data_IF_292088380993
#
_entry.id   IF_292088380993
#
_cell.length_a   1.000
_cell.length_b   1.000
_cell.length_c   1.000
_cell.angle_alpha   90.00
_cell.angle_beta   90.00
_cell.angle_gamma   90.00
#
_symmetry.space_group_name_H-M   'P 1'
#
loop_
_entity.id
_entity.type
_entity.pdbx_description
1 polymer ?
#
# COMPACT_ATOMS: atom_id res chain seq x y z
N UNK A 1 -8.30 12.01 -8.33
CA UNK A 1 -8.56 11.21 -9.70
C UNK A 1 -8.52 10.20 -9.18
N UNK A 2 -7.84 9.62 -9.21
CA UNK A 2 -7.81 8.40 -8.97
C UNK A 2 -8.25 7.94 -7.44
N UNK A 3 -9.15 8.40 -6.76
CA UNK A 3 -9.29 7.95 -5.33
C UNK A 3 -9.89 6.03 -5.97
N UNK A 4 -10.23 5.40 -6.67
CA UNK A 4 -10.19 4.47 -6.87
C UNK A 4 -9.31 3.68 -6.80
N UNK A 5 -8.18 3.81 -7.58
CA UNK A 5 -6.52 3.36 -7.64
C UNK A 5 -6.39 3.35 -6.48
N UNK A 6 -6.36 4.13 -5.46
CA UNK A 6 -6.29 4.31 -4.08
C UNK A 6 -6.40 3.52 -3.42
N UNK A 7 -8.12 3.73 -3.23
CA UNK A 7 -8.89 2.58 -2.33
C UNK A 7 -8.70 1.02 -2.89
N UNK A 8 -8.36 0.77 -4.21
CA UNK A 8 -7.75 -0.52 -4.92
C UNK A 8 -6.27 -1.14 -3.98
N UNK A 9 -6.03 -0.01 -4.28
CA UNK A 9 -4.23 -0.37 -3.76
C UNK A 9 -4.34 -0.57 -2.53
N UNK A 10 -4.61 -0.08 -1.73
CA UNK A 10 -4.79 0.31 -0.26
C UNK A 10 -5.21 -1.03 0.13
N UNK A 11 -6.62 -1.74 -0.44
CA UNK A 11 -7.37 -2.85 -0.21
C UNK A 11 -6.29 -4.15 -0.43
N UNK A 12 -5.40 -3.88 -1.57
CA UNK A 12 -5.14 -5.20 -1.84
C UNK A 12 -4.08 -5.70 -0.80
N UNK A 13 -2.86 -4.40 -0.57
CA UNK A 13 -2.41 -4.38 0.06
C UNK A 13 -2.55 -4.93 1.69
N UNK A 14 -3.70 -3.93 2.14
CA UNK A 14 -4.12 -4.69 3.63
C UNK A 14 -4.73 -5.75 3.79
N UNK A 15 -5.52 -6.48 2.59
CA UNK A 15 -6.15 -8.40 2.76
C UNK A 15 -4.78 -9.04 2.52
N UNK A 16 -3.59 -8.69 2.07
CA UNK A 16 -2.74 -9.87 1.21
C UNK A 16 -1.91 -10.54 3.08
N UNK A 17 -1.96 -11.40 3.33
CA UNK A 17 -0.84 -12.17 4.03
C UNK A 17 0.44 -11.83 3.95
N UNK A 18 0.57 -11.41 3.15
CA UNK A 18 2.17 -11.42 2.50
C UNK A 18 2.63 -9.82 1.94
N UNK A 19 3.71 -9.42 2.12
CA UNK A 19 4.32 -8.47 1.04
C UNK A 19 3.86 -8.50 -0.57
N UNK A 20 3.03 -7.63 -0.96
CA UNK A 20 2.81 -7.53 -2.16
C UNK A 20 3.83 -6.43 -3.35
N UNK A 21 4.22 -6.89 -4.45
CA UNK A 21 5.06 -6.36 -5.26
C UNK A 21 4.68 -5.77 -5.95
N UNK A 22 5.11 -4.58 -6.52
CA UNK A 22 4.69 -3.56 -7.70
C UNK A 22 4.31 -4.11 -8.80
N UNK A 23 4.96 -5.33 -9.26
CA UNK A 23 4.34 -6.45 -10.54
C UNK A 23 3.20 -6.56 -9.86
N UNK A 24 3.37 -7.69 -8.65
CA UNK A 24 1.70 -8.13 -8.36
C UNK A 24 0.62 -7.49 -8.69
N UNK A 25 0.41 -6.28 -7.93
CA UNK A 25 -0.63 -5.15 -7.97
C UNK A 25 -0.76 -4.67 -9.01
N UNK A 26 0.55 -4.04 -10.28
CA UNK A 26 -0.05 -4.13 -11.56
C UNK A 26 -0.51 -5.02 -12.15
N UNK A 27 -0.20 -6.26 -12.11
CA UNK A 27 -0.81 -7.89 -12.54
C UNK A 27 -2.03 -8.14 -12.27
N UNK A 28 -2.34 -7.86 -10.60
CA UNK A 28 -3.99 -8.08 -10.45
C UNK A 28 -4.97 -6.95 -10.97
N UNK A 29 -4.38 -5.79 -10.70
CA UNK A 29 -4.84 -4.45 -11.57
C UNK A 29 -4.88 -4.26 -13.12
N UNK A 30 -4.34 -5.17 -13.70
CA UNK A 30 -4.66 -5.18 -15.60
C UNK A 30 -5.31 -6.47 -15.88
N UNK A 31 -5.62 -7.44 -14.53
CA UNK A 31 -6.21 -8.34 -15.06
C UNK A 31 -7.78 -8.11 -14.99
N UNK A 32 -8.40 -6.96 -14.44
CA UNK A 32 -9.56 -6.24 -13.98
C UNK A 32 -9.41 -5.14 -15.11
N UNK A 33 -8.93 -5.05 -15.91
CA UNK A 33 -8.56 -3.86 -17.36
C UNK A 33 -8.90 -2.67 -16.51
N UNK A 34 -8.11 -2.87 -15.29
CA UNK A 34 -7.31 -1.51 -14.97
C UNK A 34 -5.66 -1.25 -15.40
N UNK A 35 -5.09 -1.14 -15.94
CA UNK A 35 -3.45 -1.16 -16.38
C UNK A 35 -3.13 0.09 -15.63
N UNK A 36 -2.11 -0.07 -15.07
CA UNK A 36 -1.44 1.59 -14.34
C UNK A 36 0.09 0.81 -14.09
N UNK A 37 1.32 2.13 -14.07
CA UNK A 37 2.49 1.79 -14.38
C UNK A 37 2.88 0.92 -12.80
N UNK A 38 4.26 1.03 -12.78
CA UNK A 38 4.61 1.31 -11.68
C UNK A 38 5.05 2.20 -11.00
N UNK A 39 5.49 2.95 -11.57
CA UNK A 39 5.79 4.21 -11.15
C UNK A 39 4.58 4.71 -11.04
N UNK A 40 3.37 4.92 -11.15
CA UNK A 40 1.89 5.76 -10.54
C UNK A 40 1.71 4.59 -9.32
N UNK A 41 1.88 3.52 -8.97
CA UNK A 41 1.53 2.88 -8.21
C UNK A 41 2.56 2.85 -6.80
N UNK A 42 3.80 3.18 -7.39
CA UNK A 42 4.66 3.81 -6.41
C UNK A 42 4.42 5.18 -5.55
N UNK A 43 3.72 6.04 -6.45
CA UNK A 43 3.49 7.73 -6.18
C UNK A 43 2.20 7.30 -5.56
N UNK A 44 1.44 5.94 -5.60
CA UNK A 44 -0.44 6.06 -4.71
C UNK A 44 0.23 5.80 -3.41
N UNK A 45 1.01 4.76 -3.41
CA UNK A 45 1.42 4.22 -2.36
C UNK A 45 2.17 5.44 -1.41
N UNK A 46 2.97 6.29 -2.27
CA UNK A 46 3.62 7.49 -1.26
C UNK A 46 2.20 8.18 -0.62
N UNK A 47 1.61 8.71 -1.68
CA UNK A 47 0.24 9.41 -1.39
C UNK A 47 -0.43 8.70 -0.01
N UNK A 48 -0.49 7.43 -0.38
CA UNK A 48 -1.47 6.71 0.75
C UNK A 48 -1.03 7.19 1.99
N UNK A 49 0.58 7.02 2.12
CA UNK A 49 1.66 7.24 3.51
C UNK A 49 1.31 8.72 4.12
N UNK A 50 1.59 9.75 3.20
CA UNK A 50 1.71 10.85 3.28
C UNK A 50 -0.11 11.02 3.77
N UNK A 51 -0.84 10.52 3.69
CA UNK A 51 -2.03 10.67 4.51
C UNK A 51 -2.10 9.94 5.51
N UNK A 52 -2.14 9.01 5.71
CA UNK A 52 -1.45 8.19 7.03
C UNK A 52 -1.30 9.09 7.82
N UNK A 53 0.20 9.67 7.81
CA UNK A 53 0.93 10.42 8.64
C UNK A 53 0.14 11.53 9.56
N UNK A 54 -0.50 12.42 8.04
CA UNK A 54 -1.03 12.99 8.23
C UNK A 54 -2.05 13.40 8.98
N UNK A 55 -2.97 12.37 9.01
CA UNK A 55 -4.34 11.94 9.90
C UNK A 55 -3.97 11.68 11.75
N UNK A 56 -2.35 11.10 11.77
CA UNK A 56 -1.96 10.78 12.68
C UNK A 56 -1.96 9.09 13.41
N UNK A 57 -2.13 8.34 12.10
CA UNK A 57 -2.56 6.85 11.88
C UNK A 57 -1.22 6.37 12.56
N UNK A 58 -1.79 4.93 13.49
CA UNK A 58 -0.71 4.20 13.79
C UNK A 58 -0.07 3.79 12.59
N UNK A 59 -0.79 3.30 11.47
CA UNK A 59 -0.08 2.03 10.90
C UNK A 59 0.45 3.20 9.34
N UNK A 60 1.33 2.50 8.79
CA UNK A 60 1.82 2.99 6.65
C UNK A 60 2.25 1.75 6.71
N UNK A 61 2.52 1.61 5.43
CA UNK A 61 2.86 0.76 4.40
C UNK A 61 4.59 0.70 4.22
N UNK A 62 5.23 -0.38 4.72
CA UNK A 62 6.22 -0.67 4.23
C UNK A 62 6.81 -1.31 3.41
N UNK A 63 8.04 -1.51 2.80
CA UNK A 63 8.59 -1.86 1.95
C UNK A 63 9.44 -2.91 2.49
N UNK A 64 9.13 -4.40 2.38
CA UNK A 64 10.07 -5.14 3.03
C UNK A 64 10.35 -6.35 1.76
N UNK A 65 11.18 -7.04 1.72
CA UNK A 65 11.54 -8.39 0.48
C UNK A 65 10.83 -7.33 -1.03
N UNK A 66 11.18 -6.34 -0.97
CA UNK A 66 10.51 -6.39 -2.93
C UNK A 66 9.34 -6.46 -2.64
N UNK A 67 8.60 -6.16 -1.63
CA UNK A 67 6.87 -5.42 -1.81
C UNK A 67 6.80 -4.83 -0.99
N UNK A 68 5.34 -4.72 -0.62
CA UNK A 68 4.83 -3.57 0.07
C UNK A 68 3.88 -4.38 1.02
N UNK A 69 3.91 -3.59 2.56
CA UNK A 69 2.96 -4.18 3.39
C UNK A 69 2.60 -3.09 4.27
N UNK A 70 1.60 -3.77 5.09
CA UNK A 70 0.91 -2.47 6.58
C UNK A 70 2.10 -2.70 7.80
N UNK A 71 2.27 -2.24 8.33
CA UNK A 71 3.12 -2.28 9.54
C UNK A 71 2.37 -1.38 10.24
N UNK A 72 2.76 -1.54 11.58
CA UNK A 72 2.59 -0.59 12.89
C UNK A 72 3.94 0.56 12.95
N UNK A 73 3.25 1.54 13.35
CA UNK A 73 4.56 2.31 13.44
C UNK A 73 5.39 2.43 13.97
N UNK A 74 6.51 2.60 14.58
CA UNK A 74 7.74 2.20 15.25
C UNK A 74 6.83 2.74 16.89
N UNK A 75 6.37 3.66 16.93
CA UNK A 75 6.18 4.13 18.22
C UNK A 75 5.45 3.32 19.03
N UNK A 76 4.11 3.26 17.57
CA UNK A 76 2.96 1.99 18.56
C UNK A 76 3.61 0.33 18.13
N UNK A 77 4.72 -0.03 17.91
CA UNK A 77 5.06 -1.46 17.96
C UNK A 77 5.04 -2.07 19.22
N UNK A 78 5.28 -1.19 20.35
CA UNK A 78 5.62 -2.10 21.67
C UNK A 78 4.19 -2.05 22.02
N UNK A 79 3.65 -1.76 21.61
CA UNK A 79 1.67 -2.28 22.48
C UNK A 79 1.25 -3.71 21.97
N UNK A 80 2.00 -3.85 20.43
CA UNK A 80 1.36 -4.72 19.57
C UNK A 80 1.77 -6.45 20.27
N UNK A 81 2.71 -6.51 20.64
CA UNK A 81 2.90 -7.94 21.39
C UNK A 81 3.91 -8.19 20.11
#
# INVERSE_FOLDING_TARGET
>A
MNDEFKNIIESLIFASDEELSVKQISDILGSFNKPISATEIENIIDKLNFGYKANGNAFRIIKVAGGYQFATRKEYAFFVG
#
